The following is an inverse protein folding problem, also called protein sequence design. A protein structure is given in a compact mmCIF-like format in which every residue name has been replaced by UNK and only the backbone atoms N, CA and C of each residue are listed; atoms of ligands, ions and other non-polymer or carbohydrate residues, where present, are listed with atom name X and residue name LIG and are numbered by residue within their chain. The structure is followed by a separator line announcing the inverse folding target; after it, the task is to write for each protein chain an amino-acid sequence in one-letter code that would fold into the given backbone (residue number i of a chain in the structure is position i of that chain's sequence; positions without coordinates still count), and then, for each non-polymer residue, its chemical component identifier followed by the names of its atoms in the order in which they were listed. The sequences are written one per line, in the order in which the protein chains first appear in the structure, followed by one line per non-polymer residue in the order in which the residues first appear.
data_IF_122204447861
#
_entry.id   IF_122204447861
#
_cell.length_a   1.000
_cell.length_b   1.000
_cell.length_c   1.000
_cell.angle_alpha   90.00
_cell.angle_beta   90.00
_cell.angle_gamma   90.00
#
_symmetry.space_group_name_H-M   'P 1'
#
loop_
_entity.id
_entity.type
_entity.pdbx_description
1 polymer ?
#
# COMPACT_ATOMS: atom_id res chain seq x y z
N UNK A 1 13.29 -0.59 15.09
CA UNK A 1 13.18 -1.37 13.88
C UNK A 1 14.16 -1.80 13.31
N UNK A 2 14.53 -3.27 12.84
CA UNK A 2 15.91 -3.80 12.78
C UNK A 2 16.97 -2.89 11.77
N UNK A 3 15.99 -2.58 10.57
CA UNK A 3 17.02 -1.95 10.07
C UNK A 3 18.00 -2.63 9.06
N UNK A 4 18.19 -3.90 8.91
CA UNK A 4 19.05 -4.39 8.60
C UNK A 4 19.44 -4.19 7.17
N UNK A 5 18.64 -3.38 6.17
CA UNK A 5 18.87 -2.39 4.79
C UNK A 5 18.88 -1.19 4.71
N UNK A 6 18.79 -1.03 6.11
CA UNK A 6 18.75 0.84 6.05
C UNK A 6 19.31 1.60 4.64
N UNK A 7 20.85 1.13 4.51
CA UNK A 7 21.06 2.17 3.54
C UNK A 7 20.23 1.66 2.16
N UNK A 8 19.62 0.68 1.74
CA UNK A 8 18.48 1.02 0.27
C UNK A 8 17.28 1.23 0.62
N UNK A 9 16.83 2.29 2.26
CA UNK A 9 15.15 2.70 2.55
C UNK A 9 14.87 3.76 1.04
N UNK A 10 16.19 4.37 0.43
CA UNK A 10 15.38 4.89 -0.80
C UNK A 10 14.74 4.63 -1.84
N UNK A 11 15.62 3.49 -2.13
CA UNK A 11 15.67 2.19 -3.54
C UNK A 11 14.24 1.40 -2.92
N UNK A 12 14.19 1.26 -1.72
CA UNK A 12 12.39 0.49 -1.12
C UNK A 12 11.41 1.22 -1.36
N UNK A 13 11.76 2.65 -0.99
CA UNK A 13 10.55 3.37 -0.56
C UNK A 13 10.24 3.72 -2.52
N UNK A 14 11.12 4.32 -3.21
CA UNK A 14 10.88 4.67 -4.17
C UNK A 14 10.42 3.16 -5.17
N UNK A 15 10.65 1.84 -5.51
CA UNK A 15 10.16 0.84 -6.06
C UNK A 15 8.67 0.83 -4.97
N UNK A 16 8.89 0.71 -4.13
CA UNK A 16 7.40 0.62 -3.47
C UNK A 16 6.38 1.81 -4.14
N UNK A 17 6.64 2.73 -4.54
CA UNK A 17 5.79 3.87 -4.57
C UNK A 17 5.23 3.91 -6.00
N UNK A 18 6.45 3.71 -7.22
CA UNK A 18 6.12 3.29 -8.59
C UNK A 18 5.47 2.09 -8.55
N UNK A 19 5.36 1.23 -8.30
CA UNK A 19 4.94 0.11 -8.33
C UNK A 19 2.79 -0.05 -7.69
N UNK A 20 3.44 0.54 -6.58
CA UNK A 20 2.14 0.89 -5.94
C UNK A 20 1.37 2.12 -6.40
N UNK A 21 1.51 3.18 -7.18
CA UNK A 21 1.17 4.20 -7.90
C UNK A 21 0.79 3.72 -9.14
N UNK A 22 1.35 2.65 -10.01
CA UNK A 22 0.99 2.09 -11.34
C UNK A 22 -0.04 0.96 -11.29
N UNK A 23 0.23 0.16 -10.31
CA UNK A 23 -0.60 -1.04 -10.62
C UNK A 23 -1.96 -1.53 -9.33
N UNK A 24 -2.15 0.16 -8.14
CA UNK A 24 -3.23 -0.07 -7.14
C UNK A 24 -3.84 1.35 -7.48
N UNK A 25 -2.57 2.71 -7.45
CA UNK A 25 -3.53 4.03 -7.04
C UNK A 25 -3.67 4.29 -8.01
N UNK A 26 -3.80 4.56 -9.34
CA UNK A 26 -3.86 5.31 -10.90
C UNK A 26 -4.83 4.24 -11.23
N UNK A 27 -4.75 2.84 -10.93
CA UNK A 27 -6.02 1.89 -11.56
C UNK A 27 -7.43 2.31 -10.86
N UNK A 28 -6.96 2.34 -9.25
CA UNK A 28 -8.32 2.33 -8.57
C UNK A 28 -8.73 3.25 -8.90
N UNK A 29 -7.98 4.60 -8.65
CA UNK A 29 -8.66 5.75 -8.80
C UNK A 29 -9.26 6.14 -10.02
N UNK A 30 -8.80 5.50 -10.96
CA UNK A 30 -9.12 6.38 -12.64
C UNK A 30 -10.59 5.10 -13.00
N UNK A 31 -10.26 4.19 -12.92
CA UNK A 31 -10.98 2.87 -13.18
C UNK A 31 -11.54 1.56 -12.46
N UNK A 32 -11.91 2.05 -11.29
CA UNK A 32 -12.37 1.21 -10.01
C UNK A 32 -13.06 -0.08 -10.35
N UNK A 33 -13.82 0.00 -11.63
CA UNK A 33 -14.67 -1.47 -11.97
C UNK A 33 -13.78 -2.19 -12.72
N UNK A 34 -13.15 -1.83 -13.92
CA UNK A 34 -12.00 -2.21 -14.61
C UNK A 34 -10.90 -2.87 -13.35
N UNK A 35 -10.44 -2.01 -11.99
CA UNK A 35 -9.92 -2.84 -11.52
C UNK A 35 -10.30 -3.98 -10.64
N UNK A 36 -11.57 -3.71 -10.19
CA UNK A 36 -12.35 -4.60 -9.21
C UNK A 36 -12.35 -5.87 -10.61
N UNK A 37 -12.45 -6.13 -11.34
CA UNK A 37 -12.65 -6.94 -12.37
C UNK A 37 -11.52 -7.75 -12.56
N UNK A 38 -10.34 -6.82 -12.88
CA UNK A 38 -8.71 -7.86 -12.64
C UNK A 38 -8.78 -8.46 -11.66
N UNK A 39 -8.53 -8.22 -10.83
CA UNK A 39 -9.03 -8.36 -8.94
C UNK A 39 -9.88 -9.36 -8.95
N UNK A 40 -10.97 -9.78 -10.32
CA UNK A 40 -12.03 -11.15 -10.02
C UNK A 40 -13.33 -10.68 -8.91
N UNK A 41 -13.05 -9.49 -8.43
CA UNK A 41 -14.32 -9.55 -7.57
C UNK A 41 -15.83 -9.33 -8.48
N UNK A 42 -16.90 -9.39 -8.19
CA UNK A 42 -17.76 -9.81 -8.44
C UNK A 42 -18.32 -8.41 -8.48
N UNK A 43 -19.02 -8.25 -9.94
CA UNK A 43 -19.54 -6.73 -10.00
C UNK A 43 -20.77 -5.96 -9.57
N UNK A 44 -21.28 -5.49 -9.19
CA UNK A 44 -22.85 -5.11 -8.74
C UNK A 44 -23.50 -4.85 -9.48
N UNK A 45 -24.86 -4.61 -9.78
CA UNK A 45 -25.20 -4.37 -11.18
C UNK A 45 -25.69 -2.93 -10.95
N UNK A 46 -25.40 -2.23 -9.87
CA UNK A 46 -25.53 -0.75 -9.67
C UNK A 46 -23.78 -0.59 -8.57
N UNK A 47 -23.18 0.35 -9.86
CA UNK A 47 -22.06 0.79 -9.52
C UNK A 47 -21.36 1.69 -9.24
N UNK A 48 -22.48 3.22 -8.67
CA UNK A 48 -22.11 3.99 -8.20
C UNK A 48 -21.28 4.43 -6.81
N UNK A 49 -22.10 3.20 -5.70
CA UNK A 49 -21.58 3.39 -5.03
C UNK A 49 -20.36 3.15 -4.94
N UNK A 50 -19.48 1.80 -5.43
CA UNK A 50 -18.70 0.97 -5.78
C UNK A 50 -17.59 2.14 -6.56
N UNK A 51 -18.00 2.55 -7.50
CA UNK A 51 -17.05 3.63 -7.86
C UNK A 51 -17.13 4.53 -6.94
N UNK A 52 -17.31 5.45 -6.39
CA UNK A 52 -17.29 6.62 -5.41
C UNK A 52 -16.44 5.87 -4.52
N UNK A 53 -16.43 5.07 -3.90
CA UNK A 53 -15.68 4.30 -2.60
C UNK A 53 -13.96 3.75 -3.07
N UNK A 54 -14.16 3.31 -4.54
CA UNK A 54 -12.90 3.23 -4.84
C UNK A 54 -12.82 4.30 -5.22
N UNK A 55 -12.58 5.46 -5.62
CA UNK A 55 -11.86 6.43 -6.00
C UNK A 55 -11.59 7.60 -4.54
N UNK A 56 -12.64 6.88 -3.83
CA UNK A 56 -11.73 7.61 -2.30
C UNK A 56 -10.83 7.25 -1.82
N UNK A 57 -10.83 5.67 -1.65
CA UNK A 57 -9.86 4.86 -1.45
C UNK A 57 -8.18 4.94 -2.64
N UNK A 58 -8.57 5.20 -3.71
CA UNK A 58 -7.51 5.47 -4.86
C UNK A 58 -6.85 6.92 -4.41
N UNK A 59 -7.53 8.10 -4.05
CA UNK A 59 -7.35 9.24 -3.85
C UNK A 59 -6.25 9.10 -2.49
N UNK A 60 -6.60 8.57 -1.44
CA UNK A 60 -6.09 7.84 -0.49
C UNK A 60 -4.63 7.42 -0.34
N UNK A 61 -4.77 6.54 -1.12
CA UNK A 61 -3.77 5.92 -1.86
C UNK A 61 -2.55 6.66 -2.05
N UNK A 62 -3.15 7.69 -3.01
CA UNK A 62 -1.83 9.13 -3.68
C UNK A 62 -1.64 9.70 -2.76
N UNK A 63 -2.79 9.63 -1.58
CA UNK A 63 -2.03 10.84 -0.54
C UNK A 63 -0.62 10.31 -0.31
N UNK A 64 -0.56 8.58 0.43
CA UNK A 64 0.33 7.74 0.89
C UNK A 64 1.70 7.83 -0.21
N UNK A 65 1.39 8.06 -1.58
CA UNK A 65 2.79 8.23 -2.82
C UNK A 65 2.94 9.44 -2.92
N UNK A 66 2.27 10.20 -2.28
CA UNK A 66 3.39 11.84 -2.46
C UNK A 66 3.88 12.45 -1.16
N UNK A 67 3.48 11.65 -0.08
CA UNK A 67 4.86 11.48 0.86
C UNK A 67 5.97 11.19 0.98
N UNK A 68 5.16 9.58 0.19
CA UNK A 68 6.81 8.69 -0.31
C UNK A 68 7.46 9.48 -0.99
N UNK A 69 6.79 10.03 -2.56
CA UNK A 69 7.74 10.77 -3.10
C UNK A 69 8.33 11.77 -2.50
N UNK A 70 7.97 12.92 -1.59
CA UNK A 70 8.42 13.87 -0.96
C UNK A 70 9.77 13.36 -0.50
N UNK A 71 9.83 12.19 0.09
CA UNK A 71 10.99 11.65 1.00
C UNK A 71 12.07 11.10 0.45
N UNK A 72 11.55 10.56 -1.03
CA UNK A 72 12.70 10.11 -2.47
C UNK A 72 13.12 11.81 -2.90
N UNK A 73 12.58 12.48 -3.36
CA UNK A 73 12.83 13.67 -3.53
C UNK A 73 14.03 14.87 -3.15
N UNK A 74 13.82 14.64 -1.72
CA UNK A 74 14.15 15.81 -0.36
C UNK A 74 15.56 14.91 -0.01
N UNK A 75 15.66 13.60 0.08
CA UNK A 75 16.67 13.20 0.87
C UNK A 75 16.04 12.83 2.82
N UNK A 76 14.77 13.70 2.85
CA UNK A 76 14.31 14.09 4.10
C UNK A 76 13.13 13.16 4.37
N UNK A 77 13.23 12.99 5.64
CA UNK A 77 11.61 12.12 6.48
C UNK A 77 11.13 10.93 6.10
N UNK A 78 12.45 10.14 5.56
CA UNK A 78 12.05 8.42 5.54
C UNK A 78 11.30 8.08 6.59
N UNK A 79 11.86 8.24 8.04
CA UNK A 79 11.22 7.33 8.94
C UNK A 79 9.72 7.77 8.57
N UNK A 80 8.96 8.53 8.37
CA UNK A 80 7.62 9.30 8.52
C UNK A 80 6.86 8.67 7.42
N UNK A 81 7.57 8.16 6.14
CA UNK A 81 7.45 7.89 5.42
C UNK A 81 6.99 6.11 6.01
N UNK A 82 7.83 5.47 6.42
CA UNK A 82 7.94 4.45 6.68
C UNK A 82 6.58 4.06 7.67
N UNK A 83 7.05 5.17 8.75
CA UNK A 83 5.57 5.17 9.89
C UNK A 83 4.26 5.12 9.26
N UNK A 84 4.03 5.84 8.56
CA UNK A 84 3.24 5.65 7.68
C UNK A 84 2.39 4.59 6.69
N UNK A 85 3.28 3.47 6.25
CA UNK A 85 3.49 2.74 5.68
C UNK A 85 3.40 1.47 6.61
N UNK A 86 3.78 1.41 8.16
CA UNK A 86 3.57 0.40 8.75
C UNK A 86 1.75 0.71 9.13
N UNK A 87 1.29 1.59 9.19
CA UNK A 87 -0.06 1.84 9.34
C UNK A 87 -1.14 1.62 8.27
N UNK A 88 -0.70 2.00 7.02
CA UNK A 88 -1.72 1.37 5.97
C UNK A 88 -1.28 -0.59 5.68
N UNK A 89 -0.78 -0.75 6.12
CA UNK A 89 -0.16 -2.10 5.83
C UNK A 89 -0.89 -3.20 7.02
N UNK A 90 -0.59 -2.49 8.18
CA UNK A 90 -1.51 -2.86 9.41
C UNK A 90 -2.66 -2.94 9.18
N UNK A 91 -2.91 -2.19 8.80
CA UNK A 91 -4.71 -1.66 8.18
C UNK A 91 -5.20 -2.75 7.68
N UNK A 92 -4.68 -2.72 6.26
CA UNK A 92 -4.99 -3.61 5.15
C UNK A 92 -5.15 -5.14 5.44
N UNK A 93 -3.93 -5.43 6.22
CA UNK A 93 -3.98 -6.75 6.75
C UNK A 93 -5.05 -7.22 7.87
N UNK A 94 -5.54 -6.21 8.62
CA UNK A 94 -6.58 -6.18 9.25
C UNK A 94 -8.23 -6.97 7.99
N UNK A 95 -7.93 -5.84 7.12
CA UNK A 95 -9.52 -5.39 6.69
C UNK A 95 -9.74 -6.92 5.39
N UNK A 96 -8.64 -6.95 4.96
CA UNK A 96 -8.21 -8.34 4.31
C UNK A 96 -8.53 -10.03 4.96
N UNK A 97 -8.02 -10.30 6.33
CA UNK A 97 -8.30 -11.09 7.23
C UNK A 97 -9.98 -11.15 7.91
N UNK A 98 -10.54 -9.89 8.04
CA UNK A 98 -11.75 -9.70 7.82
C UNK A 98 -12.74 -10.44 6.95
N UNK A 99 -12.25 -9.71 5.43
CA UNK A 99 -13.05 -10.17 4.73
C UNK A 99 -13.10 -11.43 4.22
N UNK A 100 -11.40 -12.25 4.23
CA UNK A 100 -11.16 -13.51 4.48
C UNK A 100 -12.20 -14.68 4.99
N UNK A 101 -12.29 -13.79 6.44
CA UNK A 101 -12.93 -14.62 7.58
C UNK A 101 -14.47 -14.54 7.10
N UNK A 102 -15.23 -13.72 6.49
CA UNK A 102 -16.28 -13.81 6.17
C UNK A 102 -16.56 -14.53 4.94
N UNK A 103 -16.20 -14.35 4.27
CA UNK A 103 -15.53 -14.87 2.65
C UNK A 103 -16.58 -14.00 1.72
N UNK A 104 -16.12 -13.01 1.54
CA UNK A 104 -16.49 -11.73 0.99
C UNK A 104 -16.03 -11.64 -0.09
N UNK A 105 -14.51 -11.64 0.13
CA UNK A 105 -13.22 -11.75 -0.95
C UNK A 105 -13.28 -12.13 -1.92
N UNK A 106 -12.92 -12.27 -2.93
CA UNK A 106 -12.08 -13.11 -3.84
C UNK A 106 -11.12 -13.60 -3.67
N UNK A 107 -10.49 -14.69 -4.22
CA UNK A 107 -8.90 -15.62 -4.11
C UNK A 107 -7.52 -14.21 -4.13
N UNK A 108 -7.67 -13.41 -4.91
CA UNK A 108 -6.93 -12.54 -5.37
C UNK A 108 -6.35 -11.32 -3.60
N UNK A 109 -7.66 -11.32 -3.41
CA UNK A 109 -7.84 -10.52 -2.26
C UNK A 109 -7.19 -11.08 -0.75
N UNK A 110 -7.65 -12.21 -0.92
CA UNK A 110 -7.08 -13.59 0.28
C UNK A 110 -6.14 -13.77 0.02
N UNK A 111 -4.91 -13.69 -0.65
CA UNK A 111 -3.72 -13.74 -0.93
C UNK A 111 -2.90 -12.38 -0.86
N UNK A 112 -3.77 -11.69 -1.06
CA UNK A 112 -3.16 -10.45 -0.04
C UNK A 112 -2.65 -10.23 1.30
N UNK A 113 -3.64 -11.30 1.91
CA UNK A 113 -2.95 -11.15 3.54
C UNK A 113 -1.60 -11.34 3.65
N UNK A 114 -1.07 -12.16 3.15
CA UNK A 114 0.56 -12.86 2.98
C UNK A 114 1.19 -11.41 2.23
N UNK A 115 0.79 -10.73 1.21
CA UNK A 115 1.39 -9.74 0.86
C UNK A 115 1.17 -8.58 1.57
N UNK A 116 0.64 -8.12 2.66
CA UNK A 116 0.15 -7.52 3.56
C UNK A 116 1.13 -7.56 4.74
N UNK A 117 1.54 -8.70 5.22
CA UNK A 117 2.30 -9.11 6.22
C UNK A 117 3.87 -9.20 5.32
N UNK A 118 4.02 -9.75 4.20
CA UNK A 118 5.37 -9.48 3.61
C UNK A 118 6.08 -7.78 3.62
N UNK A 119 4.83 -7.10 3.12
CA UNK A 119 5.33 -5.47 3.13
C UNK A 119 5.86 -4.69 4.22
N UNK A 120 4.91 -5.40 5.36
CA UNK A 120 5.22 -5.23 6.42
C UNK A 120 6.68 -5.54 7.13
N UNK A 121 6.82 -6.68 7.31
CA UNK A 121 8.23 -7.51 7.67
C UNK A 121 9.53 -6.25 6.50
N UNK A 122 9.22 -6.07 5.29
CA UNK A 122 10.02 -5.95 4.40
C UNK A 122 9.88 -4.11 5.14
N UNK A 123 9.22 -3.34 5.15
CA UNK A 123 9.66 -1.89 5.65
C UNK A 123 9.63 -2.51 7.05
N UNK A 124 9.96 -3.28 8.01
CA UNK A 124 10.97 -3.22 8.84
C UNK A 124 12.13 -3.69 9.10
N UNK A 125 12.69 -4.22 7.60
CA UNK A 125 14.08 -4.47 7.23
C UNK A 125 14.80 -3.79 6.69
N UNK A 126 14.00 -3.09 5.80
CA UNK A 126 14.29 -1.40 5.00
C UNK A 126 14.29 -0.27 5.72
N UNK A 127 13.38 -0.41 7.36
CA UNK A 127 13.56 0.72 7.97
C UNK A 127 14.76 1.70 8.31
N UNK A 128 14.19 3.18 7.76
CA UNK A 128 15.96 3.98 8.12
C UNK A 128 16.62 4.08 9.41
N UNK A 129 17.26 3.35 9.68
CA UNK A 129 18.49 3.80 10.60
C UNK A 129 19.29 5.53 11.30
N UNK A 130 18.73 5.66 12.17
CA UNK A 130 19.20 6.87 12.46
C UNK A 130 20.89 6.30 13.04
N UNK A 131 21.56 7.15 11.72
CA UNK A 131 22.56 7.28 12.02
C UNK A 131 23.16 7.59 13.38
N UNK A 132 23.06 7.31 14.70
CA UNK A 132 24.48 7.49 15.08
C UNK A 132 25.72 7.98 14.79
N UNK A 133 25.99 8.94 14.06
CA UNK A 133 27.09 9.65 14.45
C UNK A 133 27.77 9.73 15.09
N UNK A 134 29.12 8.57 15.86
CA UNK A 134 29.86 8.72 16.92
C UNK A 134 30.11 10.40 17.04
#
# INVERSE_FOLDING_TARGET
MLGYYAQYSKEYIATLMIVTTLFFALPIFIAPIAWAKAMRWTIPDHQHLAIYFGRCLGAFILVIEAAMLRSVMTGTSYSYAFDLLFMVFGLMFVVHVYGALKRIQPITETLEIGFWVMLFVLNILFYPATTLTP
#
